data_IF_587827602074
#
_entry.id   IF_587827602074
#
_cell.length_a   1.000
_cell.length_b   1.000
_cell.length_c   1.000
_cell.angle_alpha   90.00
_cell.angle_beta   90.00
_cell.angle_gamma   90.00
#
_symmetry.space_group_name_H-M   'P 1'
#
loop_
_entity.id
_entity.type
_entity.pdbx_description
1 polymer ?
#
# COMPACT_ATOMS: atom_id res chain seq x y z
N UNK A 1 -12.86 -2.11 -11.57
CA UNK A 1 -11.73 -1.15 -12.04
C UNK A 1 -12.16 -0.47 -13.03
N UNK A 2 -12.77 -1.13 -14.50
CA UNK A 2 -12.56 -0.88 -16.06
C UNK A 2 -13.45 -0.32 -16.41
N UNK A 3 -14.42 0.17 -15.48
CA UNK A 3 -15.65 1.20 -15.67
C UNK A 3 -15.64 2.45 -15.68
N UNK A 4 -14.38 3.28 -15.61
CA UNK A 4 -13.99 4.49 -14.58
C UNK A 4 -12.52 4.73 -15.40
N UNK A 5 -12.77 6.17 -14.93
CA UNK A 5 -10.93 6.43 -15.34
C UNK A 5 -10.55 7.11 -13.65
N UNK A 6 -11.47 7.07 -13.06
CA UNK A 6 -11.13 7.32 -11.19
C UNK A 6 -10.25 6.27 -11.40
N UNK A 7 -9.03 6.32 -10.39
CA UNK A 7 -8.22 5.66 -9.66
C UNK A 7 -8.56 5.41 -8.96
N UNK A 8 -8.86 3.40 -8.40
CA UNK A 8 -9.27 3.25 -7.45
C UNK A 8 -8.03 2.82 -6.58
N UNK A 9 -8.56 3.06 -5.15
CA UNK A 9 -7.48 2.71 -3.80
C UNK A 9 -8.44 1.46 -3.06
N UNK A 10 -7.34 0.55 -2.55
CA UNK A 10 -7.81 0.24 -1.74
C UNK A 10 -6.12 -1.20 -1.22
N UNK A 11 -6.33 -1.23 -0.01
CA UNK A 11 -5.89 -2.31 0.55
C UNK A 11 -5.70 -2.13 2.14
N UNK A 12 -6.50 -1.34 2.56
CA UNK A 12 -6.44 -0.96 4.34
C UNK A 12 -6.63 -2.04 4.97
N UNK A 13 -7.77 -3.26 4.66
CA UNK A 13 -7.28 -4.79 5.42
C UNK A 13 -7.41 -5.56 4.89
N UNK A 14 -6.01 -5.71 3.75
CA UNK A 14 -5.52 -6.34 3.34
C UNK A 14 -4.29 -6.90 4.10
N UNK A 15 -3.91 -8.28 4.26
CA UNK A 15 -2.71 -8.40 4.93
C UNK A 15 -1.77 -9.29 4.34
N UNK A 16 -0.15 -9.25 4.19
CA UNK A 16 0.39 -9.62 3.56
C UNK A 16 0.65 -9.44 1.98
N UNK A 17 2.03 -9.71 1.59
CA UNK A 17 2.19 -9.89 -0.01
C UNK A 17 1.06 -10.28 -0.49
N UNK A 18 1.03 -11.89 -0.59
CA UNK A 18 0.05 -12.42 -1.06
C UNK A 18 -1.43 -11.81 -1.33
N UNK A 19 -2.16 -11.65 -0.26
CA UNK A 19 -3.16 -10.58 -0.61
C UNK A 19 -3.18 -9.72 -1.45
N UNK A 20 -2.21 -8.68 -1.41
CA UNK A 20 -1.98 -7.64 -2.41
C UNK A 20 -1.49 -8.06 -3.59
N UNK A 21 -0.49 -8.85 -3.64
CA UNK A 21 -0.12 -9.57 -5.26
C UNK A 21 -1.85 -10.09 -5.92
N UNK A 22 -2.76 -10.52 -5.08
CA UNK A 22 -3.99 -11.13 -6.14
C UNK A 22 -4.86 -9.68 -6.06
N UNK A 23 -4.87 -8.46 -5.55
CA UNK A 23 -5.20 -7.34 -5.97
C UNK A 23 -4.20 -6.70 -7.46
N UNK A 24 -2.72 -7.22 -7.18
CA UNK A 24 -1.97 -6.20 -8.75
C UNK A 24 -2.62 -7.47 -9.97
N UNK A 25 -2.30 -8.95 -9.58
CA UNK A 25 -2.53 -9.90 -10.70
C UNK A 25 -4.10 -9.28 -11.69
N UNK A 26 -5.25 -9.60 -10.30
CA UNK A 26 -6.46 -8.95 -10.72
C UNK A 26 -6.30 -7.40 -11.16
N UNK A 27 -5.55 -6.46 -11.69
CA UNK A 27 -5.79 -4.91 -11.48
C UNK A 27 -7.23 -4.44 -10.96
N UNK A 28 -7.39 -4.93 -9.88
CA UNK A 28 -8.41 -4.86 -8.73
C UNK A 28 -8.19 -2.97 -8.33
N UNK A 29 -6.88 -2.54 -8.19
CA UNK A 29 -6.71 -1.16 -8.06
C UNK A 29 -5.42 -0.48 -8.55
N UNK A 30 -5.34 0.35 -8.74
CA UNK A 30 -4.29 1.21 -9.32
C UNK A 30 -3.34 1.82 -7.88
N UNK A 31 -3.90 2.01 -6.66
CA UNK A 31 -2.76 2.65 -5.63
C UNK A 31 -3.75 1.76 -4.83
N UNK A 32 -2.64 1.14 -3.83
CA UNK A 32 -2.52 0.26 -2.42
C UNK A 32 -2.13 1.25 -1.60
N UNK A 33 -3.20 0.69 -0.69
CA UNK A 33 -3.30 1.48 0.79
C UNK A 33 -2.93 0.54 1.82
N UNK A 34 -2.09 -0.25 2.09
CA UNK A 34 -1.44 -1.12 2.84
C UNK A 34 -1.15 -0.48 4.10
N UNK A 35 -2.01 -0.92 5.32
CA UNK A 35 -1.94 -0.79 6.22
C UNK A 35 -0.38 -1.17 7.52
N UNK A 36 -0.01 -0.36 8.11
CA UNK A 36 1.29 -0.96 8.55
C UNK A 36 1.02 -1.99 9.72
N UNK A 37 0.08 -1.70 10.53
CA UNK A 37 -0.16 -2.91 12.03
C UNK A 37 -1.05 -3.75 11.36
N UNK A 38 -1.60 -3.99 10.09
CA UNK A 38 -2.18 -5.26 9.37
C UNK A 38 -1.48 -5.82 8.59
N UNK A 39 -0.96 -5.55 7.46
CA UNK A 39 -0.33 -5.48 6.33
C UNK A 39 1.03 -6.38 5.99
N UNK A 40 1.63 -6.32 7.58
CA UNK A 40 2.41 -7.29 8.49
C UNK A 40 3.87 -6.70 8.93
N UNK A 41 3.87 -5.41 9.22
CA UNK A 41 4.74 -4.42 9.20
C UNK A 41 5.60 -3.69 8.87
N UNK A 42 6.89 -3.13 8.75
CA UNK A 42 7.80 -2.63 7.96
C UNK A 42 8.45 -3.34 6.59
N UNK A 43 9.18 -4.50 7.41
CA UNK A 43 9.51 -5.24 5.92
C UNK A 43 8.49 -5.96 5.28
N UNK A 44 7.44 -6.40 5.51
CA UNK A 44 6.50 -6.61 4.47
C UNK A 44 5.76 -5.21 3.69
N UNK A 45 5.53 -4.42 4.23
CA UNK A 45 5.43 -3.27 3.36
C UNK A 45 6.02 -3.03 2.30
N UNK A 46 7.70 -3.30 2.95
CA UNK A 46 8.72 -2.80 1.74
C UNK A 46 9.04 -3.98 0.66
N UNK A 47 8.78 -5.28 0.80
CA UNK A 47 8.59 -6.22 0.17
C UNK A 47 7.38 -6.05 -0.66
N UNK A 48 5.77 -5.62 -0.32
CA UNK A 48 4.35 -5.14 -0.82
C UNK A 48 4.69 -3.94 -1.84
N UNK A 49 5.51 -3.17 -1.67
CA UNK A 49 6.09 -1.82 -2.28
C UNK A 49 6.96 -2.27 -3.23
N UNK A 50 7.97 -3.17 -3.56
CA UNK A 50 8.98 -3.60 -4.73
C UNK A 50 7.84 -4.71 -5.36
N UNK A 51 6.80 -5.40 -5.24
CA UNK A 51 6.05 -5.75 -6.08
C UNK A 51 4.84 -5.16 -6.97
N UNK A 52 4.21 -4.03 -6.31
CA UNK A 52 3.18 -3.06 -6.52
C UNK A 52 3.99 -2.22 -7.63
N UNK A 53 5.50 -1.93 -7.16
CA UNK A 53 6.65 -1.18 -8.24
C UNK A 53 6.58 -1.75 -9.73
N UNK A 54 6.17 -3.43 -9.58
CA UNK A 54 6.22 -3.97 -11.09
C UNK A 54 5.00 -3.86 -11.97
N UNK A 55 3.99 -3.43 -11.27
CA UNK A 55 2.46 -3.14 -11.58
C UNK A 55 2.76 -1.48 -11.78
N UNK A 56 3.30 -0.70 -11.64
CA UNK A 56 3.60 0.47 -11.82
C UNK A 56 1.98 1.09 -10.90
N UNK A 57 1.86 0.54 -9.58
CA UNK A 57 1.26 0.67 -8.68
C UNK A 57 1.86 1.74 -7.38
N UNK A 58 1.51 2.80 -7.10
CA UNK A 58 1.95 3.13 -6.20
C UNK A 58 1.10 3.56 -4.84
N UNK A 59 2.27 3.34 -3.35
CA UNK A 59 1.11 2.94 -2.20
C UNK A 59 1.27 4.32 -1.62
N UNK A 60 0.17 4.59 -1.06
CA UNK A 60 -0.58 5.10 -0.49
C UNK A 60 -1.07 4.71 1.02
N UNK A 61 0.25 4.60 2.34
CA UNK A 61 -0.23 3.82 3.38
C UNK A 61 -1.33 4.62 3.86
N UNK A 62 -2.45 3.58 4.36
CA UNK A 62 -2.98 3.82 5.47
C UNK A 62 -2.90 4.07 6.67
N UNK A 63 -3.01 4.90 7.51
CA UNK A 63 -3.29 4.77 9.54
C UNK A 63 -4.13 5.41 9.61
N UNK A 64 -5.12 4.49 10.24
CA UNK A 64 -6.18 5.10 11.05
C UNK A 64 -5.76 5.54 13.07
N UNK A 65 -4.62 4.61 13.02
CA UNK A 65 -4.05 4.04 14.42
C UNK A 65 -3.61 5.51 14.94
N UNK A 66 -2.77 5.16 15.57
CA UNK A 66 -1.90 6.22 16.23
C UNK A 66 -0.26 6.74 15.46
N UNK A 67 0.49 7.65 16.95
CA UNK A 67 1.71 8.30 16.34
C UNK A 67 3.06 7.45 16.04
N UNK A 68 2.79 5.86 16.76
CA UNK A 68 3.66 4.91 16.17
C UNK A 68 3.38 4.40 15.04
N UNK A 69 2.42 4.52 14.85
CA UNK A 69 1.71 3.72 13.56
C UNK A 69 2.42 4.82 11.86
N UNK A 70 2.09 6.04 12.11
CA UNK A 70 2.37 7.15 10.93
C UNK A 70 3.74 6.98 10.76
N UNK A 71 4.40 6.97 12.37
CA UNK A 71 6.13 7.03 12.57
C UNK A 71 6.71 6.00 11.18
N UNK A 72 6.01 5.17 11.65
CA UNK A 72 6.47 3.41 10.99
C UNK A 72 6.27 3.60 9.53
N UNK A 73 4.64 3.94 8.78
CA UNK A 73 4.62 4.50 7.88
C UNK A 73 5.46 5.51 7.14
N UNK A 74 5.92 6.42 7.96
CA UNK A 74 6.65 7.37 6.87
C UNK A 74 8.28 7.06 7.20
N UNK A 75 8.39 6.13 7.84
CA UNK A 75 10.14 5.40 7.79
C UNK A 75 9.99 4.95 6.16
N UNK A 76 8.64 3.89 5.94
CA UNK A 76 8.22 3.57 4.35
C UNK A 76 8.39 4.39 3.36
N UNK A 77 7.36 5.24 3.56
CA UNK A 77 7.30 5.81 2.70
C UNK A 77 7.97 6.68 2.18
N UNK A 78 9.62 7.36 2.93
CA UNK A 78 10.76 7.54 2.60
C UNK A 78 11.58 6.64 2.14
N UNK A 79 11.43 5.69 2.14
CA UNK A 79 12.29 4.42 1.28
C UNK A 79 11.96 3.57 0.55
N UNK A 80 11.05 3.97 -0.18
CA UNK A 80 9.99 3.51 -1.37
C UNK A 80 10.16 4.53 -2.69
N UNK A 81 10.25 3.63 -3.38
CA UNK A 81 10.28 4.82 -5.04
C UNK A 81 8.96 5.34 -5.43
N UNK A 82 8.14 4.43 -4.63
CA UNK A 82 6.69 4.69 -5.23
C UNK A 82 5.65 4.83 -3.99
N UNK A 83 6.23 5.96 -3.24
CA UNK A 83 5.17 6.57 -2.29
C UNK A 83 4.61 7.87 -3.46
N UNK A 84 3.10 7.73 -2.56
CA UNK A 84 2.03 8.63 -3.35
C UNK A 84 2.00 9.47 -2.13
N UNK A 85 1.18 8.96 -0.96
CA UNK A 85 0.45 10.05 -0.10
C UNK A 85 0.42 9.64 1.07
N UNK A 86 0.88 10.06 2.21
CA UNK A 86 0.45 9.73 3.64
C UNK A 86 -0.78 9.94 4.46
N UNK A 87 -1.55 9.05 4.74
CA UNK A 87 -2.67 9.73 5.61
C UNK A 87 -2.09 10.09 7.17
N UNK A 88 -3.34 10.80 7.69
CA UNK A 88 -2.80 12.32 8.81
C UNK A 88 -4.07 11.75 9.64
#
# INVERSE_FOLDING_TARGET
ARKTHIPLATGERIFTKWGFKEILEKRAATILQPDICYAGGITELRIIAGQAEAYFSPLAPHNPQGPCSLAASLQIAGCIPNFLAQER
#
